data_IF_199781128413
#
_entry.id   IF_199781128413
#
_cell.length_a   1.000
_cell.length_b   1.000
_cell.length_c   1.000
_cell.angle_alpha   90.00
_cell.angle_beta   90.00
_cell.angle_gamma   90.00
#
_symmetry.space_group_name_H-M   'P 1'
#
loop_
_entity.id
_entity.type
_entity.pdbx_description
1 polymer ?
#
# COMPACT_ATOMS: atom_id res chain seq x y z
N UNK A 1 -4.91 30.17 9.93
CA UNK A 1 -6.31 29.68 9.60
C UNK A 1 -6.13 29.36 8.32
N UNK A 2 -5.33 28.74 7.83
CA UNK A 2 -5.15 29.07 5.90
C UNK A 2 -5.08 27.31 5.32
N UNK A 3 -4.51 26.63 5.78
CA UNK A 3 -4.27 25.45 5.52
C UNK A 3 -5.48 24.43 5.64
N UNK A 4 -6.77 24.47 5.87
CA UNK A 4 -8.16 24.07 6.21
C UNK A 4 -8.66 24.07 4.73
N UNK A 5 -8.60 25.24 4.26
CA UNK A 5 -9.68 25.43 3.00
C UNK A 5 -8.46 24.63 1.59
N UNK A 6 -7.22 24.51 1.78
CA UNK A 6 -6.20 23.79 0.58
C UNK A 6 -6.49 22.46 0.76
N UNK A 7 -6.60 21.99 1.72
CA UNK A 7 -6.73 20.34 2.32
C UNK A 7 -8.74 20.00 1.89
N UNK A 8 -9.60 20.91 1.95
CA UNK A 8 -10.76 20.74 2.02
C UNK A 8 -11.00 20.53 -0.17
N UNK A 9 -9.92 21.44 -0.59
CA UNK A 9 -9.87 21.33 -2.28
C UNK A 9 -9.64 20.60 -2.51
N UNK A 10 -8.27 19.65 -2.20
CA UNK A 10 -7.71 18.70 -2.55
C UNK A 10 -8.85 17.46 -2.35
N UNK A 11 -9.32 17.55 -1.22
CA UNK A 11 -10.66 16.49 -0.95
C UNK A 11 -11.73 16.97 -1.79
N UNK A 12 -11.94 17.83 -2.15
CA UNK A 12 -12.99 18.47 -3.42
C UNK A 12 -12.34 17.93 -5.04
N UNK A 13 -11.67 17.75 -5.05
CA UNK A 13 -10.74 17.94 -6.37
C UNK A 13 -10.76 16.19 -6.40
N UNK A 14 -10.92 15.45 -5.50
CA UNK A 14 -10.89 13.78 -5.48
C UNK A 14 -11.95 13.36 -6.29
N UNK A 15 -13.12 14.07 -6.11
CA UNK A 15 -14.23 14.01 -6.71
C UNK A 15 -14.86 13.49 -7.87
N UNK A 16 -13.70 14.19 -8.98
CA UNK A 16 -14.23 14.32 -10.10
C UNK A 16 -13.36 13.29 -11.19
N UNK A 17 -13.80 12.02 -10.55
CA UNK A 17 -13.92 10.57 -11.43
C UNK A 17 -12.83 10.39 -12.80
N UNK A 18 -11.61 10.94 -12.10
CA UNK A 18 -10.23 9.95 -12.67
C UNK A 18 -9.87 8.60 -11.95
N UNK A 19 -9.43 7.92 -11.99
CA UNK A 19 -9.04 6.58 -11.77
C UNK A 19 -7.78 6.61 -11.38
N UNK A 20 -7.73 7.57 -10.68
CA UNK A 20 -6.24 8.05 -9.97
C UNK A 20 -5.91 7.19 -8.70
N UNK A 21 -4.54 6.31 -9.04
CA UNK A 21 -4.46 5.21 -7.89
C UNK A 21 -3.04 6.23 -6.78
N UNK A 22 -3.75 6.51 -6.03
CA UNK A 22 -2.78 7.44 -4.39
C UNK A 22 -1.97 6.48 -4.45
N UNK A 23 -0.51 6.74 -3.58
CA UNK A 23 0.37 6.24 -3.05
C UNK A 23 0.72 6.96 -2.44
N UNK A 24 0.51 6.61 -0.84
CA UNK A 24 0.68 7.13 0.57
C UNK A 24 1.79 6.21 1.45
N UNK A 25 2.86 7.09 1.37
CA UNK A 25 4.02 6.12 2.20
C UNK A 25 3.51 6.62 3.67
N UNK A 26 3.88 5.52 4.44
CA UNK A 26 3.46 4.93 5.99
C UNK A 26 4.76 5.38 6.55
N UNK A 27 5.63 5.28 6.29
CA UNK A 27 7.04 5.17 6.60
C UNK A 27 8.29 5.70 6.14
N UNK A 28 8.70 6.68 6.57
CA UNK A 28 10.26 6.86 5.69
C UNK A 28 11.52 7.14 6.15
N UNK A 29 12.12 6.30 5.20
CA UNK A 29 13.65 6.39 5.30
C UNK A 29 14.56 6.32 4.14
N UNK A 30 15.12 7.36 3.47
CA UNK A 30 15.55 7.91 2.15
C UNK A 30 14.34 6.73 1.24
N UNK A 31 13.69 5.81 1.53
CA UNK A 31 12.87 5.54 0.66
C UNK A 31 11.47 4.42 1.74
N UNK A 32 10.58 4.72 1.59
CA UNK A 32 8.94 4.57 2.55
C UNK A 32 9.51 2.99 3.18
N UNK A 33 9.93 2.89 3.92
CA UNK A 33 9.42 1.74 4.87
C UNK A 33 8.69 0.53 4.47
N UNK A 34 7.10 1.34 4.83
CA UNK A 34 5.92 0.83 4.58
C UNK A 34 5.08 1.90 4.13
N UNK A 35 4.06 1.55 3.24
CA UNK A 35 3.53 2.16 2.48
C UNK A 35 2.19 1.52 2.34
N UNK A 36 1.34 2.72 1.62
CA UNK A 36 -0.32 1.89 1.37
C UNK A 36 -0.48 2.83 -0.12
N UNK A 37 -1.23 1.51 -0.89
CA UNK A 37 -1.67 1.90 -2.63
C UNK A 37 -3.42 1.68 -3.07
N UNK A 38 -3.61 2.51 -2.58
CA UNK A 38 -5.42 2.38 -3.03
C UNK A 38 -5.81 2.47 -4.70
N UNK A 39 -6.02 1.44 -5.00
CA UNK A 39 -6.52 1.09 -6.17
C UNK A 39 -8.05 0.05 -6.61
N UNK A 40 -8.62 1.62 -7.09
CA UNK A 40 -10.27 1.45 -7.46
C UNK A 40 -11.14 1.44 -5.36
N UNK A 41 -11.65 0.40 -5.44
CA UNK A 41 -12.05 0.31 -3.89
C UNK A 41 -11.10 -0.69 -3.06
N UNK A 42 -10.04 -0.99 -3.48
CA UNK A 42 -9.18 -1.88 -2.88
C UNK A 42 -7.87 -1.30 -2.40
N UNK A 43 -7.81 -1.25 -1.16
CA UNK A 43 -6.03 -0.94 0.21
C UNK A 43 -5.23 -1.59 0.11
N UNK A 44 -4.15 -1.48 -0.47
CA UNK A 44 -2.73 -2.61 -0.37
C UNK A 44 -1.99 -2.12 0.40
N UNK A 45 -1.29 -2.87 1.60
CA UNK A 45 -0.58 -2.62 2.27
C UNK A 45 1.33 -3.32 2.00
N UNK A 46 1.58 -2.75 1.63
CA UNK A 46 3.27 -2.82 0.96
C UNK A 46 4.47 -2.60 2.34
N UNK A 47 5.08 -3.62 2.68
CA UNK A 47 6.13 -3.11 4.15
C UNK A 47 7.36 -3.98 3.12
N UNK A 48 8.30 -3.04 3.27
CA UNK A 48 9.95 -3.58 3.15
C UNK A 48 10.38 -4.75 3.97
N UNK A 49 10.28 -5.97 3.64
CA UNK A 49 10.58 -6.96 4.59
C UNK A 49 12.19 -7.07 5.16
N UNK A 50 13.55 -7.05 3.94
CA UNK A 50 14.63 -6.98 4.00
C UNK A 50 14.80 -5.57 3.04
N UNK A 51 15.69 -4.73 3.26
CA UNK A 51 17.07 -4.08 2.52
C UNK A 51 17.91 -3.65 2.57
N UNK A 52 18.87 -4.79 2.21
CA UNK A 52 20.54 -4.73 2.82
C UNK A 52 21.26 -4.62 1.28
N UNK A 53 22.46 -4.38 1.66
CA UNK A 53 23.74 -4.50 0.58
C UNK A 53 24.66 -5.62 0.88
N UNK A 54 24.84 -6.98 0.49
CA UNK A 54 25.87 -7.79 0.87
C UNK A 54 27.39 -7.69 -0.01
N UNK A 55 28.41 -7.75 0.77
CA UNK A 55 29.90 -7.41 -0.22
C UNK A 55 30.61 -8.78 0.08
N UNK A 56 31.32 -9.25 -0.69
CA UNK A 56 31.93 -10.34 -0.59
C UNK A 56 33.32 -9.53 -1.38
N UNK A 57 34.84 -10.30 -1.29
CA UNK A 57 35.75 -9.61 -1.62
C UNK A 57 35.87 -9.47 -3.37
N UNK A 58 35.30 -9.82 -4.39
CA UNK A 58 34.94 -9.91 -5.71
C UNK A 58 33.60 -9.04 -5.97
N UNK A 59 32.64 -8.83 -5.03
CA UNK A 59 31.12 -8.82 -5.90
C UNK A 59 30.53 -8.07 -4.70
N UNK A 60 29.56 -7.54 -4.89
CA UNK A 60 28.25 -6.63 -4.15
C UNK A 60 27.23 -6.83 -4.54
N UNK A 61 25.88 -6.56 -4.20
CA UNK A 61 24.51 -7.66 -4.59
C UNK A 61 23.88 -6.67 -3.03
N UNK A 62 23.17 -5.62 -4.27
CA UNK A 62 21.75 -5.17 -2.72
C UNK A 62 21.15 -6.01 -3.27
N UNK A 63 20.13 -6.16 -2.02
CA UNK A 63 18.79 -7.40 -1.75
C UNK A 63 17.83 -6.44 -1.06
N UNK A 64 16.46 -6.57 -2.19
CA UNK A 64 15.21 -5.93 -1.48
C UNK A 64 14.34 -6.93 -1.36
N UNK A 65 13.53 -7.50 -0.58
CA UNK A 65 12.18 -8.14 -0.30
C UNK A 65 11.09 -7.17 -0.14
N UNK A 66 9.94 -6.98 -0.76
CA UNK A 66 8.48 -6.55 0.14
C UNK A 66 7.73 -7.72 -0.04
N UNK A 67 6.65 -6.98 1.13
CA UNK A 67 5.43 -7.89 1.69
C UNK A 67 4.54 -7.29 1.23
N UNK A 68 3.55 -7.51 0.10
CA UNK A 68 2.40 -6.73 -0.25
C UNK A 68 1.51 -8.06 0.43
N UNK A 69 0.04 -7.21 0.49
CA UNK A 69 -1.44 -7.12 1.22
C UNK A 69 -2.56 -7.05 0.97
N UNK A 70 -3.63 -7.16 0.89
CA UNK A 70 -4.67 -6.76 0.25
C UNK A 70 -4.87 -6.42 1.82
N UNK A 71 -5.48 -4.96 2.09
CA UNK A 71 -6.03 -4.64 3.24
C UNK A 71 -7.43 -4.14 3.53
N UNK A 72 -8.03 -3.99 4.69
CA UNK A 72 -9.31 -2.97 4.43
C UNK A 72 -9.10 -1.44 5.10
N UNK A 73 -9.68 -0.60 4.61
CA UNK A 73 -9.61 0.96 4.89
C UNK A 73 -9.77 1.06 6.79
N UNK A 74 -10.84 0.39 7.19
CA UNK A 74 -10.91 -0.13 8.88
C UNK A 74 -9.75 -0.41 9.71
N UNK A 75 -9.13 -1.42 9.14
CA UNK A 75 -7.86 -1.81 9.85
C UNK A 75 -6.54 -1.06 9.50
N UNK A 76 -6.66 -0.61 8.31
CA UNK A 76 -5.25 0.42 8.39
C UNK A 76 -5.36 2.04 8.73
N UNK A 77 -6.81 2.66 9.25
CA UNK A 77 -7.01 3.53 9.77
C UNK A 77 -6.84 3.28 11.20
N UNK A 78 -6.93 1.85 11.63
CA UNK A 78 -7.12 1.43 13.39
C UNK A 78 -4.98 1.59 13.76
N UNK A 79 -4.35 0.75 12.50
CA UNK A 79 -3.23 0.91 12.78
C UNK A 79 -2.79 2.72 12.44
N UNK A 80 -2.98 3.49 11.94
CA UNK A 80 -2.67 4.63 12.55
C UNK A 80 -3.19 5.87 13.31
N UNK A 81 -4.00 4.83 13.98
CA UNK A 81 -4.72 5.26 15.78
C UNK A 81 -4.08 4.83 16.00
N UNK A 82 -3.33 3.90 16.24
CA UNK A 82 -2.52 3.01 17.36
C UNK A 82 -3.66 2.07 17.57
N UNK A 83 -4.61 1.78 17.52
CA UNK A 83 -5.69 0.51 17.51
C UNK A 83 -4.97 -0.88 17.48
N UNK A 84 -4.61 -0.79 16.27
CA UNK A 84 -3.99 -2.52 15.81
C UNK A 84 -2.49 -2.00 15.91
N UNK A 85 -1.82 -3.39 16.05
CA UNK A 85 -0.20 -3.61 15.79
C UNK A 85 0.04 -3.39 14.29
N UNK A 86 1.33 -2.96 13.75
CA UNK A 86 1.53 -3.55 12.48
C UNK A 86 0.97 -4.95 12.50
N UNK A 87 1.72 -5.97 12.95
CA UNK A 87 1.69 -6.96 12.89
C UNK A 87 0.29 -7.83 13.14
N UNK A 88 -0.66 -6.60 13.68
CA UNK A 88 -1.94 -7.74 13.29
C UNK A 88 -2.51 -7.00 11.95
N UNK A 89 -2.34 -5.86 11.82
CA UNK A 89 -2.50 -5.44 10.53
C UNK A 89 -2.17 -6.47 9.52
N UNK A 90 -0.82 -6.71 9.19
CA UNK A 90 -0.68 -7.68 8.04
C UNK A 90 -0.97 -9.09 8.35
N UNK A 91 -1.19 -9.13 9.69
CA UNK A 91 -1.99 -10.75 9.78
C UNK A 91 -3.39 -10.77 9.43
N UNK A 92 -3.92 -9.85 9.12
CA UNK A 92 -5.69 -9.73 8.86
C UNK A 92 -6.08 -9.77 7.66
N UNK A 93 -4.58 -8.97 6.87
CA UNK A 93 -4.30 -8.90 5.07
C UNK A 93 -4.67 -9.95 4.45
N UNK A 94 -5.43 -9.93 3.16
CA UNK A 94 -5.88 -11.19 2.19
C UNK A 94 -4.98 -10.82 1.21
N UNK A 95 -4.61 -12.12 0.58
CA UNK A 95 -3.66 -11.87 -0.76
C UNK A 95 -2.20 -11.75 -0.47
N UNK A 96 -1.59 -12.43 0.62
CA UNK A 96 -0.58 -11.86 1.17
C UNK A 96 0.70 -12.36 0.26
N UNK A 97 1.69 -11.87 -0.36
CA UNK A 97 2.76 -12.08 -0.77
C UNK A 97 4.19 -11.38 -0.86
N UNK A 98 5.11 -12.15 -1.24
CA UNK A 98 6.66 -11.29 -0.78
C UNK A 98 6.88 -11.26 -2.60
N UNK A 99 7.89 -10.78 -2.89
CA UNK A 99 8.69 -10.08 -4.02
C UNK A 99 10.08 -9.74 -3.68
N UNK A 100 10.75 -10.41 -4.38
CA UNK A 100 12.80 -10.02 -3.81
C UNK A 100 13.03 -10.07 -5.23
N UNK A 101 14.37 -8.96 -5.24
CA UNK A 101 15.46 -8.43 -5.96
C UNK A 101 16.90 -8.67 -5.52
N UNK A 102 17.49 -8.83 -6.28
CA UNK A 102 18.94 -9.03 -6.25
C UNK A 102 19.89 -8.30 -7.23
N UNK A 103 20.38 -7.73 -6.85
CA UNK A 103 21.25 -6.45 -7.92
C UNK A 103 20.01 -6.34 -9.28
N UNK A 104 20.11 -6.54 -10.47
CA UNK A 104 19.15 -6.27 -11.13
C UNK A 104 17.88 -7.48 -11.52
N UNK A 105 17.96 -8.71 -10.75
CA UNK A 105 17.28 -9.39 -11.24
C UNK A 105 15.93 -9.47 -10.04
N UNK A 106 15.02 -9.67 -10.61
CA UNK A 106 13.52 -9.46 -9.66
C UNK A 106 13.32 -11.39 -9.85
N UNK A 107 13.16 -11.53 -8.74
CA UNK A 107 12.46 -13.29 -8.63
C UNK A 107 10.92 -13.20 -8.70
N UNK A 108 10.33 -14.48 -8.81
CA UNK A 108 9.21 -14.53 -8.87
C UNK A 108 8.24 -14.31 -7.77
N UNK A 109 6.78 -13.85 -7.43
CA UNK A 109 6.33 -13.68 -6.75
C UNK A 109 5.95 -14.84 -5.60
N UNK A 110 5.86 -14.59 -4.78
CA UNK A 110 5.61 -16.49 -3.45
C UNK A 110 4.78 -15.50 -2.46
N UNK A 111 3.44 -16.37 -2.45
CA UNK A 111 2.53 -16.40 -1.92
C UNK A 111 2.60 -16.44 -0.22
N UNK A 112 2.29 -15.87 0.43
CA UNK A 112 2.63 -16.18 2.05
C UNK A 112 0.86 -16.56 2.38
N UNK A 113 1.42 -18.15 2.90
CA UNK A 113 -0.22 -18.70 3.62
C UNK A 113 -0.78 -18.61 4.96
N UNK A 114 0.58 -18.38 5.31
CA UNK A 114 0.82 -18.00 7.06
C UNK A 114 1.68 -16.97 7.98
N UNK A 115 1.35 -15.76 7.98
CA UNK A 115 2.09 -14.62 8.27
C UNK A 115 3.50 -14.80 9.49
N UNK A 116 3.37 -16.74 10.06
CA UNK A 116 4.20 -17.12 10.68
C UNK A 116 5.86 -17.12 9.67
N UNK A 117 5.69 -17.04 8.17
CA UNK A 117 6.45 -16.98 7.33
C UNK A 117 7.50 -15.98 7.00
N UNK A 118 7.41 -15.61 7.81
CA UNK A 118 7.81 -13.95 7.65
C UNK A 118 8.00 -13.28 8.66
N UNK A 119 7.89 -14.08 10.08
CA UNK A 119 7.95 -13.42 11.08
C UNK A 119 8.83 -12.97 11.73
N UNK A 120 9.78 -13.12 11.44
CA UNK A 120 11.77 -12.84 11.62
C UNK A 120 12.03 -11.47 11.04
N UNK A 121 10.82 -10.96 10.21
CA UNK A 121 11.52 -10.37 9.09
C UNK A 121 10.13 -9.05 9.53
N UNK A 122 9.23 -9.15 10.27
CA UNK A 122 8.41 -8.05 10.52
C UNK A 122 8.34 -7.54 11.74
N UNK A 123 7.93 -6.41 12.41
CA UNK A 123 7.71 -6.07 14.01
C UNK A 123 7.03 -7.17 14.92
N UNK A 124 7.31 -7.38 16.14
CA UNK A 124 6.62 -8.28 17.16
C UNK A 124 5.55 -7.54 17.37
N UNK A 125 4.45 -8.98 18.14
CA UNK A 125 2.79 -8.58 17.85
C UNK A 125 2.63 -7.33 19.32
N UNK A 126 3.87 -6.29 19.53
CA UNK A 126 3.27 -5.34 20.36
C UNK A 126 3.66 -3.88 20.12
N UNK A 127 4.56 -4.32 18.50
CA UNK A 127 4.65 -2.76 18.21
C UNK A 127 4.05 -2.15 17.31
N UNK A 128 3.45 -0.80 17.97
CA UNK A 128 2.45 -0.26 17.05
C UNK A 128 3.32 0.32 16.17
N UNK A 129 3.02 1.38 15.00
CA UNK A 129 3.64 2.29 14.17
C UNK A 129 3.75 3.41 14.66
N UNK A 130 4.91 3.99 14.82
CA UNK A 130 5.44 5.26 14.97
C UNK A 130 5.00 6.36 14.18
N UNK A 131 4.17 6.90 14.92
CA UNK A 131 3.33 8.03 13.31
C UNK A 131 4.67 9.30 13.73
N UNK A 132 5.40 9.16 14.49
CA UNK A 132 6.24 10.80 13.67
C UNK A 132 6.78 10.13 13.02
N UNK A 133 7.20 8.89 12.47
CA UNK A 133 7.67 8.46 10.51
C UNK A 133 6.38 8.57 9.73
N UNK A 134 5.08 8.53 10.25
CA UNK A 134 4.36 8.97 9.05
C UNK A 134 4.59 10.43 8.54
N UNK A 135 4.89 10.13 6.96
CA UNK A 135 4.29 11.56 6.32
C UNK A 135 3.28 12.42 6.37
N UNK A 136 3.19 13.30 6.86
CA UNK A 136 1.74 13.82 6.26
C UNK A 136 0.62 13.22 6.88
N UNK A 137 0.47 12.35 8.02
CA UNK A 137 -0.13 11.44 8.68
C UNK A 137 -1.57 11.79 8.82
N UNK A 138 -2.25 12.99 9.28
CA UNK A 138 -3.29 13.33 8.82
C UNK A 138 -4.12 13.48 7.68
N UNK A 139 -3.38 14.01 6.56
CA UNK A 139 -3.84 13.88 5.06
C UNK A 139 -4.08 12.61 4.76
N UNK A 140 -3.12 11.29 4.80
CA UNK A 140 -3.02 10.13 4.99
C UNK A 140 -3.92 9.25 5.24
N UNK A 141 -5.00 9.78 6.57
CA UNK A 141 -5.86 8.97 7.18
C UNK A 141 -7.08 10.23 6.97
N UNK A 142 -7.38 10.87 6.63
CA UNK A 142 -8.04 11.69 5.27
C UNK A 142 -8.35 11.12 4.46
N UNK A 143 -7.59 10.84 3.38
CA UNK A 143 -8.06 9.94 2.40
C UNK A 143 -8.23 8.79 2.42
N UNK A 144 -7.63 7.76 3.09
CA UNK A 144 -7.55 6.73 3.70
C UNK A 144 -9.61 6.67 4.10
N UNK A 145 -9.98 7.83 5.05
CA UNK A 145 -11.25 7.28 5.60
C UNK A 145 -12.14 8.09 4.30
N UNK A 146 -11.68 9.01 3.46
CA UNK A 146 -12.73 9.42 2.79
C UNK A 146 -13.32 8.62 1.74
N UNK A 147 -12.18 7.79 1.21
CA UNK A 147 -12.52 6.07 0.42
C UNK A 147 -12.76 5.35 0.86
N UNK A 148 -12.81 5.54 2.51
CA UNK A 148 -13.56 3.78 3.02
C UNK A 148 -14.98 4.16 2.72
N UNK A 149 -15.27 5.31 3.17
CA UNK A 149 -16.33 6.66 3.44
C UNK A 149 -17.54 6.64 2.19
N UNK A 150 -17.19 6.98 1.02
CA UNK A 150 -17.33 6.38 -0.11
C UNK A 150 -17.71 5.43 -0.81
N UNK A 151 -17.45 4.31 -0.60
CA UNK A 151 -17.53 2.48 -0.84
C UNK A 151 -18.23 2.07 0.36
N UNK A 152 -18.88 2.26 0.98
CA UNK A 152 -19.86 2.31 2.57
C UNK A 152 -20.89 3.00 1.95
N UNK A 153 -20.63 4.34 1.61
CA UNK A 153 -21.77 4.63 0.39
C UNK A 153 -22.37 3.98 -0.59
N UNK A 154 -21.63 3.52 -1.35
CA UNK A 154 -22.00 2.84 -2.85
C UNK A 154 -22.43 1.35 -1.99
N UNK A 155 -21.96 0.94 -1.00
CA UNK A 155 -22.25 -0.65 -1.10
C UNK A 155 -23.95 -0.45 -0.42
N UNK A 156 -24.30 0.27 0.45
CA UNK A 156 -25.30 0.74 1.36
C UNK A 156 -26.65 1.04 -0.05
N UNK A 157 -26.46 1.64 -1.00
CA UNK A 157 -26.92 2.43 -2.20
C UNK A 157 -27.14 1.14 -2.84
N UNK A 158 -26.35 0.06 -3.39
CA UNK A 158 -27.03 -0.84 -4.15
C UNK A 158 -27.02 -2.14 -3.86
N UNK A 159 -28.40 -1.93 -3.06
CA UNK A 159 -28.95 -3.52 -3.13
C UNK A 159 -29.95 -3.89 -4.44
N UNK A 160 -29.18 -2.89 -5.76
CA UNK A 160 -29.85 -2.56 -7.10
C UNK A 160 -28.77 -1.75 -7.65
N UNK A 161 -28.35 -2.50 -9.01
CA UNK A 161 -28.13 -1.84 -9.92
C UNK A 161 -26.71 -1.24 -10.03
N UNK A 162 -25.29 -1.71 -10.16
CA UNK A 162 -24.28 -1.63 -10.48
C UNK A 162 -23.02 -2.84 -11.43
N UNK A 163 -23.78 -3.65 -11.86
CA UNK A 163 -23.69 -4.87 -12.24
C UNK A 163 -23.37 -4.98 -13.74
N UNK A 164 -24.27 -3.85 -14.36
CA UNK A 164 -24.50 -4.63 -15.91
C UNK A 164 -23.60 -3.33 -16.79
N UNK A 165 -22.59 -2.72 -16.20
CA UNK A 165 -21.60 -1.85 -17.49
C UNK A 165 -20.47 -2.12 -17.41
N UNK A 166 -19.64 -2.82 -17.08
CA UNK A 166 -18.33 -2.46 -16.77
C UNK A 166 -18.27 -3.78 -17.10
N UNK A 167 -18.23 -4.56 -18.20
CA UNK A 167 -17.55 -5.90 -18.69
C UNK A 167 -17.68 -5.22 -20.30
N UNK A 168 -16.34 -4.92 -20.33
CA UNK A 168 -15.92 -4.16 -21.68
C UNK A 168 -14.65 -3.88 -22.05
N UNK A 169 -13.36 -4.73 -21.43
CA UNK A 169 -12.50 -5.15 -22.44
C UNK A 169 -11.32 -4.35 -22.31
N UNK A 170 -11.24 -3.13 -22.28
CA UNK A 170 -9.82 -2.37 -22.60
C UNK A 170 -9.47 -1.43 -21.73
N UNK A 171 -9.21 -2.20 -20.23
CA UNK A 171 -8.45 -1.11 -18.52
C UNK A 171 -7.40 -1.58 -18.59
N UNK A 172 -6.62 -3.01 -19.26
CA UNK A 172 -5.50 -3.62 -18.52
C UNK A 172 -3.89 -3.22 -19.58
N UNK A 173 -4.15 -2.51 -20.18
CA UNK A 173 -2.84 -1.97 -20.73
C UNK A 173 -2.73 -0.30 -20.26
N UNK A 174 -3.56 0.41 -19.26
CA UNK A 174 -3.27 1.08 -18.74
C UNK A 174 -2.41 1.27 -17.67
N UNK A 175 -2.65 0.15 -16.50
CA UNK A 175 -2.42 -0.07 -15.41
C UNK A 175 -1.07 -0.70 -15.44
N UNK A 176 -0.49 -1.29 -16.34
CA UNK A 176 0.67 -1.78 -16.67
C UNK A 176 1.70 -0.47 -16.58
N UNK A 177 1.80 0.18 -17.35
CA UNK A 177 2.30 2.05 -17.56
C UNK A 177 2.73 2.70 -15.82
N UNK A 178 0.90 2.41 -14.87
CA UNK A 178 1.43 2.95 -13.54
C UNK A 178 2.09 2.00 -12.42
N UNK A 179 2.25 0.69 -12.76
CA UNK A 179 3.29 -0.79 -12.19
C UNK A 179 4.51 0.06 -12.88
N UNK A 180 4.81 0.31 -14.00
CA UNK A 180 6.55 0.77 -14.44
C UNK A 180 6.91 1.93 -13.61
N UNK A 181 5.94 2.92 -13.07
CA UNK A 181 6.83 3.70 -12.35
C UNK A 181 6.83 3.36 -11.07
N UNK A 182 6.33 2.91 -10.28
CA UNK A 182 6.37 2.11 -9.15
C UNK A 182 7.54 1.15 -8.91
N UNK A 183 7.62 0.07 -10.25
CA UNK A 183 9.05 -0.38 -10.81
C UNK A 183 10.08 0.47 -10.59
N UNK A 184 10.09 1.89 -11.22
CA UNK A 184 10.77 2.29 -11.20
C UNK A 184 11.47 3.05 -10.26
N UNK A 185 10.36 3.45 -9.33
CA UNK A 185 10.69 3.98 -7.63
C UNK A 185 11.33 3.17 -7.17
N UNK A 186 11.00 1.79 -7.14
CA UNK A 186 12.16 1.05 -6.77
C UNK A 186 13.41 -0.06 -7.41
N UNK A 187 13.46 0.39 -8.38
CA UNK A 187 13.93 -0.27 -9.61
C UNK A 187 13.50 -1.61 -9.97
N UNK A 188 12.30 -2.01 -9.82
CA UNK A 188 12.36 -3.78 -9.87
C UNK A 188 11.49 -3.39 -11.67
N UNK A 189 12.85 -3.53 -12.30
CA UNK A 189 12.51 -3.74 -13.81
C UNK A 189 11.63 -5.20 -14.04
N UNK A 190 10.28 -5.70 -14.94
CA UNK A 190 9.70 -6.82 -15.34
C UNK A 190 10.40 -7.15 -16.68
#
# INVERSE_FOLDING_TARGET
>A
MVYKNELDEIASNSIQGKNESTFLPLIEFTEPLFFSIILLDKIFLGYVLQDRTVVNENSRADIKELYISESTFDDTLNMLNKTKTIYETLKAGKHKSRIGKIGERVFPRKEINNIQEIKDKIPNETYFLDLKLVPNLEYSKLMIQSRGNQLKKYSSNNQNTYYEKIDKENKIIKNINEMKKFNESFNFEL
#
